data_IF_201548246232
#
_entry.id   IF_201548246232
#
_cell.length_a   1.000
_cell.length_b   1.000
_cell.length_c   1.000
_cell.angle_alpha   90.00
_cell.angle_beta   90.00
_cell.angle_gamma   90.00
#
_symmetry.space_group_name_H-M   'P 1'
#
loop_
_entity.id
_entity.type
_entity.pdbx_description
1 polymer ?
#
# COMPACT_ATOMS: atom_id res chain seq x y z
N UNK A 1 -46.00 -61.36 -22.46
CA UNK A 1 -46.58 -60.23 -21.42
C UNK A 1 -45.61 -60.59 -20.53
N UNK A 2 -44.91 -59.12 -20.24
CA UNK A 2 -43.89 -58.50 -19.17
C UNK A 2 -43.10 -59.90 -18.65
N UNK A 3 -42.08 -59.09 -18.18
CA UNK A 3 -41.27 -58.18 -17.78
C UNK A 3 -39.80 -58.49 -18.40
N UNK A 4 -38.59 -57.31 -17.52
CA UNK A 4 -37.94 -56.11 -16.72
C UNK A 4 -37.10 -55.41 -17.72
N UNK A 5 -37.47 -53.93 -17.36
CA UNK A 5 -36.02 -52.96 -17.98
C UNK A 5 -36.13 -52.02 -17.49
N UNK A 6 -35.76 -51.62 -15.90
CA UNK A 6 -36.33 -50.67 -15.04
C UNK A 6 -34.00 -50.37 -14.93
N UNK A 7 -33.61 -49.77 -16.16
CA UNK A 7 -32.15 -49.02 -15.79
C UNK A 7 -32.30 -47.77 -15.56
N UNK A 8 -32.34 -46.95 -13.99
CA UNK A 8 -32.49 -46.11 -13.57
C UNK A 8 -31.63 -45.25 -14.05
N UNK A 9 -31.13 -44.76 -14.68
CA UNK A 9 -29.91 -43.44 -15.35
C UNK A 9 -29.80 -42.28 -14.13
N UNK A 10 -28.75 -42.51 -13.71
CA UNK A 10 -28.86 -41.34 -12.70
C UNK A 10 -28.07 -39.91 -13.12
N UNK A 11 -29.20 -39.08 -13.45
CA UNK A 11 -28.76 -37.75 -14.08
C UNK A 11 -27.84 -37.17 -13.04
N UNK A 12 -26.50 -37.40 -12.93
CA UNK A 12 -25.28 -36.30 -12.07
C UNK A 12 -25.48 -34.90 -12.77
N UNK A 13 -26.62 -34.16 -12.46
CA UNK A 13 -26.39 -32.97 -12.17
C UNK A 13 -25.37 -32.00 -12.31
N UNK A 14 -24.43 -31.94 -12.79
CA UNK A 14 -23.23 -31.18 -12.35
C UNK A 14 -23.46 -29.85 -12.15
N UNK A 15 -24.02 -29.72 -10.91
CA UNK A 15 -23.90 -28.19 -10.05
C UNK A 15 -23.00 -27.38 -9.98
N UNK A 16 -21.76 -27.23 -11.10
CA UNK A 16 -21.07 -25.69 -11.17
C UNK A 16 -21.29 -25.04 -9.77
N UNK A 17 -20.39 -25.38 -8.57
CA UNK A 17 -19.97 -24.16 -7.74
C UNK A 17 -19.24 -23.63 -8.32
N UNK A 18 -19.87 -22.27 -8.71
CA UNK A 18 -19.64 -21.19 -8.83
C UNK A 18 -18.80 -20.86 -7.57
N UNK A 19 -17.50 -20.94 -7.34
CA UNK A 19 -17.32 -20.07 -5.80
C UNK A 19 -17.77 -19.07 -6.16
N UNK A 20 -18.22 -17.98 -5.79
CA UNK A 20 -18.32 -16.83 -5.81
C UNK A 20 -16.47 -15.99 -5.53
N UNK A 21 -16.05 -15.20 -6.89
CA UNK A 21 -15.29 -14.75 -6.33
C UNK A 21 -14.89 -14.47 -5.30
N UNK A 22 -14.08 -14.17 -4.55
CA UNK A 22 -14.11 -13.72 -3.20
C UNK A 22 -13.83 -12.42 -3.30
N UNK A 23 -14.72 -11.56 -3.33
CA UNK A 23 -14.70 -10.08 -3.34
C UNK A 23 -14.01 -9.61 -2.24
N UNK A 24 -12.60 -9.08 -2.32
CA UNK A 24 -11.39 -8.58 -1.29
C UNK A 24 -12.26 -7.86 -0.55
N UNK A 25 -12.13 -7.94 0.88
CA UNK A 25 -12.62 -7.44 1.63
C UNK A 25 -11.92 -6.55 2.27
N UNK A 26 -12.19 -5.51 3.29
CA UNK A 26 -11.75 -4.76 4.44
C UNK A 26 -10.90 -5.11 4.83
N UNK A 27 -11.03 -6.49 5.65
CA UNK A 27 -10.00 -7.29 6.14
C UNK A 27 -8.55 -7.49 4.89
N UNK A 28 -8.81 -7.36 3.68
CA UNK A 28 -7.05 -7.42 2.82
C UNK A 28 -6.70 -6.50 3.17
N UNK A 29 -7.58 -5.17 2.59
CA UNK A 29 -6.73 -3.58 2.87
C UNK A 29 -6.10 -3.52 3.83
N UNK A 30 -6.76 -3.69 5.45
CA UNK A 30 -6.63 -3.60 6.72
C UNK A 30 -4.88 -4.47 6.76
N UNK A 31 -4.61 -5.85 6.44
CA UNK A 31 -3.74 -6.46 6.06
C UNK A 31 -2.74 -5.91 5.09
N UNK A 32 -2.91 -5.02 4.12
CA UNK A 32 -2.09 -4.30 3.23
C UNK A 32 -1.76 -3.17 3.50
N UNK A 33 -2.34 -2.51 4.53
CA UNK A 33 -2.13 -1.12 5.32
C UNK A 33 -1.23 -1.49 6.55
N UNK A 34 -1.58 -2.54 6.81
CA UNK A 34 -0.36 -3.20 8.55
C UNK A 34 0.84 -3.95 7.61
N UNK A 35 0.65 -3.92 6.10
CA UNK A 35 2.33 -4.70 5.93
C UNK A 35 2.75 -3.26 5.38
N UNK A 36 2.28 -2.47 4.31
CA UNK A 36 2.67 -1.25 4.09
C UNK A 36 3.58 -0.55 5.45
N UNK A 37 2.72 0.01 6.79
CA UNK A 37 3.52 0.18 7.89
C UNK A 37 4.87 -0.38 7.91
N UNK A 38 4.67 -2.20 8.45
CA UNK A 38 5.57 -2.49 8.45
C UNK A 38 6.95 -2.45 7.49
N UNK A 39 7.00 -1.96 6.36
CA UNK A 39 7.55 -1.73 5.50
C UNK A 39 8.28 -0.69 5.20
N UNK A 40 7.24 0.59 5.61
CA UNK A 40 7.96 2.10 5.87
C UNK A 40 8.50 2.16 6.99
N UNK A 41 8.38 1.52 8.35
CA UNK A 41 9.05 1.15 9.63
C UNK A 41 10.48 0.35 9.04
N UNK A 42 10.40 -0.56 8.39
CA UNK A 42 11.59 -1.16 7.55
C UNK A 42 12.71 -0.20 6.95
N UNK A 43 11.77 0.97 6.10
CA UNK A 43 12.88 2.00 5.49
C UNK A 43 13.43 2.58 6.43
N UNK A 44 12.80 3.23 7.31
CA UNK A 44 13.45 4.10 8.39
C UNK A 44 14.59 3.48 8.94
N UNK A 45 14.30 2.26 9.56
CA UNK A 45 15.27 1.29 10.38
C UNK A 45 16.36 1.27 9.24
N UNK A 46 16.67 1.04 8.37
CA UNK A 46 17.26 1.08 6.94
C UNK A 46 17.84 2.41 6.44
N UNK A 47 17.03 3.35 6.33
CA UNK A 47 17.66 4.74 6.67
C UNK A 47 18.41 5.05 7.62
N UNK A 48 18.34 5.22 8.69
CA UNK A 48 18.81 4.92 10.05
C UNK A 48 20.42 5.06 10.22
N UNK A 49 20.35 3.02 9.63
CA UNK A 49 21.11 2.53 9.33
C UNK A 49 22.82 2.65 8.55
N UNK A 50 22.23 3.20 7.40
CA UNK A 50 22.76 3.95 6.16
C UNK A 50 23.72 4.62 6.56
N UNK A 51 25.28 4.76 6.28
CA UNK A 51 26.30 5.88 6.94
C UNK A 51 27.21 6.20 5.48
N UNK A 52 26.56 6.00 4.75
CA UNK A 52 27.35 6.00 3.18
C UNK A 52 28.23 4.89 2.94
N UNK A 53 29.21 4.86 2.25
CA UNK A 53 29.79 3.74 1.94
C UNK A 53 29.85 3.33 0.50
N UNK A 54 28.98 4.24 -0.63
CA UNK A 54 28.66 3.94 -2.04
C UNK A 54 27.46 3.30 -2.30
N UNK A 55 27.19 3.24 -3.53
CA UNK A 55 26.30 2.86 -4.28
C UNK A 55 25.87 1.60 -3.32
N UNK A 56 26.20 0.54 -3.26
CA UNK A 56 26.37 -0.82 -2.78
C UNK A 56 25.76 -0.74 -1.20
N UNK A 57 25.69 0.30 -0.47
CA UNK A 57 25.15 0.48 0.70
C UNK A 57 23.93 1.14 0.74
N UNK A 58 23.74 1.67 -0.52
CA UNK A 58 22.82 3.09 -1.26
C UNK A 58 21.86 1.59 -1.12
N UNK A 59 22.13 0.56 -2.16
CA UNK A 59 21.26 -0.33 -2.50
C UNK A 59 19.92 -1.49 -2.01
N UNK A 60 20.72 -1.47 -0.28
CA UNK A 60 20.07 -1.53 0.81
C UNK A 60 19.26 -1.12 1.51
N UNK A 61 18.81 0.52 1.31
CA UNK A 61 18.09 1.12 1.46
C UNK A 61 17.37 1.12 0.15
N UNK A 62 17.58 0.99 -1.16
CA UNK A 62 16.46 1.03 -2.20
C UNK A 62 16.09 -0.59 -2.11
N UNK A 63 16.46 -1.08 -1.93
CA UNK A 63 15.49 -2.52 -1.82
C UNK A 63 14.34 -2.84 -1.10
N UNK A 64 14.41 -2.10 0.23
CA UNK A 64 13.93 -2.00 1.49
C UNK A 64 12.23 -0.94 0.80
N UNK A 65 12.56 0.28 -0.39
CA UNK A 65 12.09 0.87 -1.08
C UNK A 65 11.27 0.29 -1.52
N UNK A 66 11.92 -0.47 -2.51
CA UNK A 66 11.09 -1.57 -3.50
C UNK A 66 9.64 -1.71 -2.87
N UNK A 67 10.42 -2.35 -1.97
CA UNK A 67 9.15 -3.54 -0.85
C UNK A 67 7.94 -3.05 -1.02
N UNK A 68 8.84 -1.58 -0.34
CA UNK A 68 7.44 -0.71 0.04
C UNK A 68 6.39 -0.79 -1.08
N UNK A 69 6.49 0.03 -2.30
CA UNK A 69 6.18 0.29 -3.78
C UNK A 69 5.46 -0.79 -4.02
N UNK A 70 6.07 -1.91 -3.87
CA UNK A 70 5.42 -3.22 -4.13
C UNK A 70 4.41 -3.34 -3.12
N UNK A 71 4.10 -3.23 -2.40
CA UNK A 71 3.14 -3.08 -0.75
C UNK A 71 2.04 -2.06 -1.20
N UNK A 72 2.75 -1.34 -1.65
CA UNK A 72 1.75 -0.25 -2.01
C UNK A 72 0.59 -0.01 -3.62
N UNK A 73 1.50 -0.57 -4.11
CA UNK A 73 1.15 -1.31 -5.23
C UNK A 73 -0.47 -2.40 -5.25
N UNK A 74 0.17 -2.86 -4.64
CA UNK A 74 -0.57 -4.29 -3.93
C UNK A 74 -2.21 -4.30 -3.30
N UNK A 75 -1.84 -3.12 -2.13
CA UNK A 75 -3.25 -2.55 -1.89
C UNK A 75 -4.01 -1.69 -2.90
N UNK A 76 -3.63 -1.12 -3.92
CA UNK A 76 -4.05 -0.23 -4.84
C UNK A 76 -4.98 -1.17 -5.54
N UNK A 77 -4.49 -2.32 -5.71
CA UNK A 77 -4.96 -3.58 -6.21
C UNK A 77 -5.91 -4.17 -5.74
N UNK A 78 -5.73 -4.72 -4.90
CA UNK A 78 -6.78 -5.20 -3.74
C UNK A 78 -8.01 -4.04 -3.54
N UNK A 79 -7.50 -2.88 -3.28
CA UNK A 79 -8.83 -1.36 -2.91
C UNK A 79 -9.71 -1.42 -3.96
N UNK A 80 -9.07 -1.58 -5.53
CA UNK A 80 -9.46 -1.98 -6.75
C UNK A 80 -10.78 -2.58 -7.14
N UNK A 81 -10.40 -4.28 -6.03
CA UNK A 81 -10.97 -4.80 -6.11
C UNK A 81 -12.13 -5.00 -5.77
N UNK A 82 -12.10 -4.33 -4.36
CA UNK A 82 -13.34 -4.14 -3.43
C UNK A 82 -14.05 -3.18 -3.72
N UNK A 83 -15.43 -3.67 -3.69
CA UNK A 83 -16.58 -2.75 -3.98
C UNK A 83 -17.03 -2.09 -2.75
N UNK A 84 -18.02 -0.88 -2.47
CA UNK A 84 -17.90 0.34 -1.71
C UNK A 84 -18.28 -0.55 -0.72
N UNK A 85 -17.27 0.32 1.09
CA UNK A 85 -17.30 -0.57 2.04
C UNK A 85 -18.48 0.05 3.18
N UNK A 86 -18.74 -0.74 3.99
CA UNK A 86 -19.59 -0.14 5.94
C UNK A 86 -18.90 1.28 5.76
N UNK A 87 -19.58 1.87 6.87
CA UNK A 87 -19.29 3.00 7.43
C UNK A 87 -18.30 2.18 8.35
N UNK A 88 -18.33 1.20 9.34
CA UNK A 88 -17.69 0.53 10.07
C UNK A 88 -16.06 0.33 9.79
N UNK A 89 -15.96 -0.13 8.11
CA UNK A 89 -14.98 -0.76 8.05
C UNK A 89 -14.43 0.39 7.11
N UNK A 90 -15.22 1.49 6.54
CA UNK A 90 -14.49 2.56 6.25
C UNK A 90 -13.49 2.98 7.37
N UNK A 91 -14.31 3.57 9.15
CA UNK A 91 -13.48 4.42 10.00
C UNK A 91 -12.79 3.28 10.23
N UNK A 92 -12.31 1.64 10.11
CA UNK A 92 -11.50 1.28 10.74
C UNK A 92 -10.07 1.21 9.48
N UNK A 93 -10.12 1.17 8.02
CA UNK A 93 -9.58 1.39 7.32
C UNK A 93 -9.07 2.94 7.22
N UNK A 94 -9.69 4.05 7.68
CA UNK A 94 -9.13 4.94 8.08
C UNK A 94 -8.52 5.54 9.77
N UNK A 95 -8.61 4.97 10.17
CA UNK A 95 -7.60 4.72 11.34
C UNK A 95 -6.80 4.25 11.23
N UNK A 96 -6.56 3.06 10.78
CA UNK A 96 -5.44 2.71 9.75
C UNK A 96 -4.42 3.25 9.19
N UNK A 97 -4.98 4.29 8.38
CA UNK A 97 -4.38 4.99 8.08
C UNK A 97 -3.78 6.19 8.58
N UNK A 98 -4.55 6.53 9.95
CA UNK A 98 -4.23 8.06 10.83
C UNK A 98 -2.90 7.32 11.72
N UNK A 99 -2.57 6.14 11.99
CA UNK A 99 -1.78 5.62 12.57
C UNK A 99 -0.31 5.80 11.67
N UNK A 100 -0.79 5.37 10.20
CA UNK A 100 0.38 5.02 9.34
C UNK A 100 1.42 6.46 9.51
N UNK A 101 0.52 7.21 9.30
CA UNK A 101 1.19 8.79 9.24
C UNK A 101 2.77 9.48 9.81
N UNK A 102 2.14 9.09 11.50
CA UNK A 102 3.49 9.61 12.09
C UNK A 102 4.73 8.82 11.63
N UNK A 103 4.73 7.53 11.01
CA UNK A 103 5.56 6.35 10.93
C UNK A 103 5.84 6.58 8.91
N UNK A 104 5.12 7.29 8.15
CA UNK A 104 5.73 7.87 7.33
C UNK A 104 6.69 9.52 7.45
N UNK A 105 6.00 10.23 8.31
CA UNK A 105 7.04 11.73 8.84
C UNK A 105 8.11 11.09 9.04
N UNK A 106 8.30 9.78 9.98
CA UNK A 106 9.91 9.07 10.61
C UNK A 106 10.29 8.62 9.59
N UNK A 107 9.90 8.30 8.40
CA UNK A 107 10.47 7.67 7.78
C UNK A 107 10.85 8.38 6.85
N UNK A 108 10.34 9.73 5.95
CA UNK A 108 11.13 10.92 5.52
C UNK A 108 12.00 11.95 6.23
N UNK A 109 11.82 11.77 7.69
CA UNK A 109 12.61 12.40 8.59
C UNK A 109 14.15 11.64 8.28
N UNK A 110 13.89 10.30 8.79
CA UNK A 110 15.48 9.14 8.47
C UNK A 110 15.79 9.22 7.09
N UNK A 111 15.47 9.51 6.29
CA UNK A 111 15.85 10.00 4.71
C UNK A 111 16.79 11.22 4.57
N UNK A 112 15.85 12.12 5.02
CA UNK A 112 16.41 13.50 5.10
C UNK A 112 18.15 13.50 5.96
N UNK A 113 17.54 13.41 6.89
CA UNK A 113 19.07 13.24 7.80
C UNK A 113 20.30 12.30 6.90
N UNK A 114 19.56 11.77 6.16
CA UNK A 114 21.03 11.33 5.21
C UNK A 114 21.46 11.20 3.96
N UNK A 115 20.26 12.58 3.87
CA UNK A 115 20.93 13.85 2.35
C UNK A 115 22.53 14.07 1.93
N UNK A 116 23.31 14.08 3.24
CA UNK A 116 24.54 14.23 2.56
C UNK A 116 25.29 12.89 2.04
N UNK A 117 24.90 11.48 2.79
CA UNK A 117 25.70 10.85 2.60
C UNK A 117 25.07 10.03 0.96
N UNK A 118 23.83 10.38 0.88
CA UNK A 118 23.34 10.03 -0.53
C UNK A 118 24.04 10.96 -1.17
N UNK A 119 24.72 12.23 -1.50
CA UNK A 119 25.09 13.02 -2.49
C UNK A 119 26.47 12.70 -2.22
N UNK A 120 27.08 12.20 -1.21
CA UNK A 120 28.33 11.86 -1.50
C UNK A 120 28.75 10.09 -2.50
N UNK A 121 27.82 9.72 -2.20
CA UNK A 121 27.55 8.04 -2.44
C UNK A 121 26.78 8.03 -4.23
N UNK A 122 26.47 9.23 -4.55
CA UNK A 122 26.13 9.85 -6.22
C UNK A 122 24.73 9.64 -6.27
N UNK A 123 23.99 9.20 -5.32
CA UNK A 123 22.78 8.49 -5.64
C UNK A 123 21.08 9.93 -5.43
N UNK A 124 21.68 11.01 -4.76
CA UNK A 124 20.98 12.11 -4.73
C UNK A 124 19.66 11.92 -5.24
N UNK A 125 19.55 12.11 -7.21
CA UNK A 125 18.50 12.01 -7.65
C UNK A 125 17.70 10.64 -7.81
N UNK A 126 18.44 9.33 -7.89
CA UNK A 126 17.76 8.23 -7.27
C UNK A 126 16.41 8.73 -6.41
N UNK A 127 16.93 8.87 -4.99
CA UNK A 127 16.37 9.44 -3.74
C UNK A 127 15.15 9.96 -4.04
N UNK A 128 15.26 11.47 -4.60
CA UNK A 128 14.42 11.84 -5.42
C UNK A 128 13.18 11.77 -6.54
N UNK A 129 13.56 10.44 -7.03
CA UNK A 129 13.01 9.61 -7.60
C UNK A 129 12.02 8.96 -7.20
N UNK A 130 12.24 8.29 -6.35
CA UNK A 130 11.98 7.62 -5.23
C UNK A 130 10.56 8.41 -4.64
N UNK A 131 10.86 9.65 -3.96
CA UNK A 131 10.06 10.16 -2.99
C UNK A 131 9.00 10.29 -4.22
N UNK A 132 9.23 10.62 -5.38
CA UNK A 132 8.03 11.02 -6.47
C UNK A 132 7.07 9.93 -6.71
N UNK A 133 8.07 8.67 -6.95
CA UNK A 133 7.28 7.40 -7.20
C UNK A 133 6.11 6.97 -6.15
N UNK A 134 7.16 6.95 -5.01
CA UNK A 134 5.79 6.24 -3.29
C UNK A 134 4.78 7.71 -3.44
N UNK A 135 5.16 8.65 -3.41
CA UNK A 135 4.16 9.88 -3.75
C UNK A 135 2.68 9.58 -4.68
N UNK A 136 3.58 9.24 -6.18
CA UNK A 136 2.64 9.04 -6.97
C UNK A 136 1.42 7.47 -6.75
N UNK A 137 2.40 6.36 -5.99
CA UNK A 137 1.66 5.39 -5.26
C UNK A 137 0.78 5.18 -4.73
N UNK A 138 1.36 6.20 -3.50
CA UNK A 138 0.24 6.81 -2.23
C UNK A 138 -0.72 7.69 -2.52
N UNK A 139 -0.89 8.18 -3.43
CA UNK A 139 -1.84 9.16 -4.44
C UNK A 139 -3.08 8.13 -4.78
N UNK A 140 -2.74 7.17 -5.44
CA UNK A 140 -3.22 6.01 -6.09
C UNK A 140 -4.32 5.38 -5.13
N UNK A 141 -3.67 4.93 -4.25
CA UNK A 141 -4.19 4.29 -3.35
C UNK A 141 -5.40 5.33 -2.37
N UNK A 142 -4.62 6.17 -1.71
CA UNK A 142 -5.44 6.97 -1.00
C UNK A 142 -6.93 7.70 -1.96
N UNK A 143 -6.62 7.94 -3.17
CA UNK A 143 -7.97 8.08 -4.49
C UNK A 143 -8.86 6.83 -4.40
N UNK A 144 -8.32 5.38 -4.18
CA UNK A 144 -9.28 4.78 -4.24
C UNK A 144 -9.20 4.19 -3.04
N UNK A 145 -8.98 4.51 -2.08
CA UNK A 145 -9.95 4.39 -0.93
C UNK A 145 -10.94 5.27 -0.41
N UNK A 146 -10.48 6.41 -0.84
CA UNK A 146 -11.87 7.40 -0.72
C UNK A 146 -12.77 7.20 -1.60
N UNK A 147 -12.42 6.56 -2.60
CA UNK A 147 -13.67 6.25 -3.73
C UNK A 147 -14.58 5.17 -3.10
N UNK A 148 -13.70 3.77 -2.61
CA UNK A 148 -14.66 3.01 -1.86
C UNK A 148 -15.23 3.06 -0.66
N UNK A 149 -14.86 3.96 0.39
CA UNK A 149 -15.25 4.73 1.21
C UNK A 149 -16.42 5.19 1.36
N UNK A 150 -16.97 4.74 2.94
CA UNK A 150 -18.52 5.24 3.23
C UNK A 150 -18.17 6.95 3.10
N UNK A 151 -19.58 7.59 2.43
CA UNK A 151 -19.82 8.97 2.56
C UNK A 151 -19.59 9.76 3.73
N UNK A 152 -19.71 9.12 5.18
CA UNK A 152 -19.13 9.43 6.01
C UNK A 152 -17.84 10.02 6.37
N UNK A 153 -16.79 8.76 5.84
CA UNK A 153 -15.66 9.04 6.19
C UNK A 153 -14.76 10.08 4.84
N UNK A 154 -15.81 10.70 3.91
CA UNK A 154 -14.70 11.21 2.89
C UNK A 154 -13.88 12.56 2.87
N UNK A 155 -14.29 12.82 3.98
CA UNK A 155 -13.73 14.45 4.76
C UNK A 155 -12.46 13.89 5.08
N UNK A 156 -12.70 13.46 5.94
CA UNK A 156 -11.06 12.57 6.82
C UNK A 156 -10.51 12.23 6.35
N UNK A 157 -10.84 11.34 5.20
CA UNK A 157 -9.74 10.60 3.94
C UNK A 157 -9.11 11.87 3.53
N UNK A 158 -10.06 12.42 2.92
CA UNK A 158 -9.41 13.65 2.00
C UNK A 158 -8.07 14.53 3.09
N UNK A 159 -8.32 14.63 4.21
CA UNK A 159 -7.53 15.55 5.19
C UNK A 159 -6.54 14.81 5.50
N UNK A 160 -6.41 13.23 5.70
CA UNK A 160 -5.48 12.04 5.70
C UNK A 160 -4.52 12.17 4.46
N UNK A 161 -4.93 12.32 3.13
CA UNK A 161 -4.64 12.48 2.09
C UNK A 161 -3.78 13.50 1.79
N UNK A 162 -4.09 14.49 2.47
CA UNK A 162 -3.46 16.26 2.16
C UNK A 162 -2.33 16.16 3.28
N UNK A 163 -2.48 15.54 4.42
CA UNK A 163 -1.14 15.14 5.31
C UNK A 163 -0.30 14.59 4.82
N UNK A 164 -0.43 13.44 4.00
CA UNK A 164 0.33 12.81 3.24
C UNK A 164 1.05 13.21 2.36
N UNK A 165 0.70 13.83 1.17
CA UNK A 165 0.93 14.74 0.10
C UNK A 165 1.82 15.97 0.69
N UNK A 166 1.99 16.31 1.76
CA UNK A 166 2.34 17.56 1.96
C UNK A 166 4.03 17.23 2.79
N UNK A 167 3.87 15.86 3.49
CA UNK A 167 4.87 15.26 3.76
C UNK A 167 5.97 14.83 2.21
N UNK A 168 5.20 14.30 1.85
CA UNK A 168 6.15 13.89 0.42
C UNK A 168 6.53 14.65 -0.45
N UNK A 169 5.74 16.13 -0.03
CA UNK A 169 5.68 17.47 -1.26
C UNK A 169 7.02 18.24 -0.31
N UNK A 170 7.00 18.22 0.95
CA UNK A 170 8.62 18.59 1.90
C UNK A 170 9.96 17.56 1.39
N UNK A 171 9.74 16.36 1.73
CA UNK A 171 10.96 15.57 1.15
C UNK A 171 11.04 16.00 -0.35
N UNK A 172 10.44 15.43 -1.14
CA UNK A 172 10.62 16.08 -2.78
C UNK A 172 11.37 17.42 -2.82
N UNK A 173 10.84 18.44 -2.21
CA UNK A 173 11.82 20.03 -2.00
C UNK A 173 13.13 19.63 -1.24
N UNK A 174 13.04 18.91 -0.75
CA UNK A 174 14.07 18.70 0.37
C UNK A 174 15.37 18.40 -0.60
N UNK A 175 15.44 17.16 -1.15
CA UNK A 175 15.91 16.73 -1.75
C UNK A 175 16.42 17.33 -3.41
N UNK A 176 15.59 18.03 -4.03
CA UNK A 176 15.21 18.56 -5.30
C UNK A 176 16.49 20.29 -5.17
N UNK A 177 17.26 20.37 -4.14
CA UNK A 177 18.36 21.39 -3.25
C UNK A 177 19.25 20.36 -3.37
#
# INVERSE_FOLDING_TARGET
MVAIKNILLFVATASALTTPLAKRTAAQILTDISTIDTNVKSLTSSANAYNGGGISNALKVQQVEQTLEKSITQAGKDANATSQLTSADSTKISNAVQSLIPDIEASIKAIENKKAQFTADGVKSVVLQDFKTLQSLTDKLADRLITIGSADIKTKAKQQKATIDADFAGGIKFFST
#
